data_IF_178883429996
#
_entry.id   IF_178883429996
#
_cell.length_a   1.000
_cell.length_b   1.000
_cell.length_c   1.000
_cell.angle_alpha   90.00
_cell.angle_beta   90.00
_cell.angle_gamma   90.00
#
_symmetry.space_group_name_H-M   'P 1'
#
loop_
_entity.id
_entity.type
_entity.pdbx_description
1 polymer ?
#
# COMPACT_ATOMS: atom_id res chain seq x y z
N UNK A 1 -28.24 24.31 -39.59
CA UNK A 1 -28.40 23.80 -38.58
C UNK A 1 -28.68 21.89 -38.66
N UNK A 2 -27.61 21.32 -38.17
CA UNK A 2 -27.39 20.28 -38.39
C UNK A 2 -26.89 20.14 -37.17
N UNK A 3 -26.93 19.77 -36.04
CA UNK A 3 -26.06 19.13 -34.80
C UNK A 3 -25.66 17.94 -34.36
N UNK A 4 -24.56 17.40 -33.56
CA UNK A 4 -24.79 16.21 -33.29
C UNK A 4 -23.94 15.24 -34.15
N UNK A 5 -23.08 14.06 -33.58
CA UNK A 5 -22.32 14.23 -32.25
C UNK A 5 -20.72 13.68 -32.32
N UNK A 6 -20.30 14.01 -31.24
CA UNK A 6 -18.68 13.54 -30.80
C UNK A 6 -19.07 12.22 -30.61
N UNK A 7 -18.35 11.00 -31.05
CA UNK A 7 -18.21 9.79 -30.33
C UNK A 7 -17.15 9.93 -29.89
N UNK A 8 -16.67 10.30 -29.27
CA UNK A 8 -14.89 9.41 -28.84
C UNK A 8 -15.60 8.32 -28.11
N UNK A 9 -14.97 7.13 -28.65
CA UNK A 9 -14.68 5.66 -28.72
C UNK A 9 -13.37 5.79 -27.92
N UNK A 10 -13.94 5.86 -26.37
CA UNK A 10 -12.43 5.72 -25.56
C UNK A 10 -12.76 3.83 -25.28
N UNK A 11 -11.89 3.77 -26.31
CA UNK A 11 -10.80 2.37 -26.02
C UNK A 11 -10.30 2.45 -24.92
N UNK A 12 -10.74 2.00 -24.12
CA UNK A 12 -10.33 0.84 -23.16
C UNK A 12 -9.29 0.31 -23.14
N UNK A 13 -8.37 0.41 -23.43
CA UNK A 13 -7.26 -0.29 -23.87
C UNK A 13 -6.98 -1.00 -22.51
N UNK A 14 -7.53 -2.33 -22.83
CA UNK A 14 -6.87 -3.63 -21.59
C UNK A 14 -5.32 -3.58 -21.53
N UNK A 15 -4.76 -2.51 -20.82
CA UNK A 15 -3.11 -2.75 -20.35
C UNK A 15 -3.22 -3.67 -20.01
N UNK A 16 -2.48 -4.95 -20.33
CA UNK A 16 -1.89 -6.04 -19.35
C UNK A 16 -0.79 -5.06 -18.32
N UNK A 17 -1.34 -4.49 -17.45
CA UNK A 17 -0.41 -3.69 -16.78
C UNK A 17 0.67 -4.76 -16.12
N UNK A 18 1.44 -4.95 -16.38
CA UNK A 18 2.66 -5.97 -15.90
C UNK A 18 2.11 -5.92 -14.32
N UNK A 19 1.66 -7.21 -14.51
CA UNK A 19 1.36 -7.84 -12.73
C UNK A 19 1.65 -7.32 -11.85
N UNK A 20 3.60 -8.02 -11.89
CA UNK A 20 4.56 -8.43 -11.40
C UNK A 20 5.28 -6.89 -11.85
N UNK A 21 5.74 -6.13 -11.00
CA UNK A 21 6.65 -5.32 -10.72
C UNK A 21 8.32 -6.41 -10.23
N UNK A 22 9.20 -5.54 -10.54
CA UNK A 22 10.60 -5.82 -10.24
C UNK A 22 11.21 -4.92 -8.77
N UNK A 23 11.76 -5.73 -8.31
CA UNK A 23 12.16 -4.74 -6.41
C UNK A 23 12.50 -3.24 -7.79
N UNK A 24 13.48 -2.99 -8.54
CA UNK A 24 13.74 -2.12 -9.13
C UNK A 24 12.48 -1.08 -9.39
N UNK A 25 11.63 -1.92 -9.99
CA UNK A 25 10.39 -0.81 -10.66
C UNK A 25 9.63 -0.64 -9.54
N UNK A 26 9.95 -1.67 -8.51
CA UNK A 26 8.60 -1.16 -7.05
C UNK A 26 9.33 0.07 -6.99
N UNK A 27 10.45 0.14 -6.57
CA UNK A 27 11.30 1.18 -5.89
C UNK A 27 11.04 2.36 -6.75
N UNK A 28 11.50 2.41 -7.67
CA UNK A 28 10.83 3.29 -9.05
C UNK A 28 9.47 4.10 -8.76
N UNK A 29 8.20 3.09 -8.73
CA UNK A 29 6.72 2.99 -8.31
C UNK A 29 7.03 4.22 -7.02
N UNK A 30 7.02 3.74 -5.77
CA UNK A 30 7.36 3.87 -4.81
C UNK A 30 7.96 5.00 -4.53
N UNK A 31 9.03 6.03 -5.48
CA UNK A 31 9.97 6.98 -5.09
C UNK A 31 10.61 6.47 -4.23
N UNK A 32 11.15 5.55 -3.75
CA UNK A 32 11.68 4.56 -2.92
C UNK A 32 13.44 4.48 -3.61
N UNK A 33 14.53 3.85 -2.82
CA UNK A 33 15.66 3.26 -3.23
C UNK A 33 15.80 1.58 -2.95
N UNK A 34 15.53 1.03 -4.12
CA UNK A 34 15.40 -0.61 -4.44
C UNK A 34 16.56 -0.65 -2.96
N UNK A 35 17.41 -0.25 -2.74
CA UNK A 35 18.39 -0.60 -0.97
C UNK A 35 17.28 -0.49 -0.22
N UNK A 36 16.33 0.50 -0.20
CA UNK A 36 15.44 0.17 1.14
C UNK A 36 14.31 -0.86 1.12
N UNK A 37 14.19 -1.16 -0.12
CA UNK A 37 12.89 -2.43 0.04
C UNK A 37 13.82 -3.49 0.30
N UNK A 38 14.88 -3.53 -0.15
CA UNK A 38 15.91 -4.65 0.55
C UNK A 38 15.95 -4.58 2.19
N UNK A 39 16.09 -3.71 2.76
CA UNK A 39 16.09 -3.32 4.07
C UNK A 39 14.94 -3.80 4.56
N UNK A 40 13.98 -3.54 4.28
CA UNK A 40 12.00 -3.80 4.49
C UNK A 40 12.30 -4.84 4.08
N UNK A 41 12.77 -5.34 3.41
CA UNK A 41 12.06 -7.41 2.98
C UNK A 41 13.38 -7.96 4.17
N UNK A 42 14.17 -7.71 4.32
CA UNK A 42 14.91 -8.40 5.66
C UNK A 42 14.32 -8.08 6.77
N UNK A 43 13.55 -6.99 7.21
CA UNK A 43 13.03 -6.43 8.26
C UNK A 43 11.62 -7.04 8.61
N UNK A 44 11.38 -7.73 7.24
CA UNK A 44 9.68 -8.22 7.10
C UNK A 44 8.70 -6.94 7.26
N UNK A 45 9.15 -5.97 7.08
CA UNK A 45 8.83 -4.48 6.85
C UNK A 45 8.52 -4.63 4.90
N UNK A 46 7.19 -3.84 5.20
CA UNK A 46 6.92 -3.01 3.73
C UNK A 46 6.22 -4.15 2.76
N UNK A 47 5.69 -3.80 1.78
CA UNK A 47 4.65 -4.00 0.87
C UNK A 47 4.91 -6.04 0.23
N UNK A 48 3.62 -6.53 0.07
CA UNK A 48 4.08 -8.04 -0.27
C UNK A 48 4.85 -8.58 -1.05
N UNK A 49 6.22 -9.28 -1.07
CA UNK A 49 6.91 -9.41 -2.00
C UNK A 49 7.29 -11.15 -2.19
N UNK A 50 7.08 -11.33 -3.11
CA UNK A 50 7.13 -13.01 -3.61
C UNK A 50 8.16 -13.34 -4.40
N UNK A 51 8.98 -14.47 -4.46
CA UNK A 51 9.95 -14.67 -5.15
C UNK A 51 9.57 -16.05 -6.11
N UNK A 52 9.67 -15.46 -7.52
CA UNK A 52 9.02 -16.32 -8.58
C UNK A 52 9.92 -16.58 -9.73
N UNK A 53 9.67 -17.83 -10.08
CA UNK A 53 10.39 -18.58 -11.05
C UNK A 53 11.93 -19.71 -10.63
N UNK A 54 12.79 -20.34 -11.18
CA UNK A 54 13.80 -21.08 -10.85
C UNK A 54 15.02 -20.08 -10.21
N UNK A 55 14.79 -19.05 -10.82
CA UNK A 55 16.08 -17.96 -10.08
C UNK A 55 15.51 -17.27 -8.74
N UNK A 56 14.33 -17.48 -8.66
CA UNK A 56 14.35 -16.93 -7.48
C UNK A 56 14.29 -15.34 -7.29
N UNK A 57 13.62 -14.80 -8.37
CA UNK A 57 13.92 -13.23 -8.63
C UNK A 57 12.30 -12.97 -7.45
N UNK A 58 13.00 -11.89 -6.94
CA UNK A 58 11.95 -10.88 -6.13
C UNK A 58 11.17 -10.51 -6.74
N UNK A 59 9.82 -10.31 -6.99
CA UNK A 59 8.82 -9.61 -7.75
C UNK A 59 7.80 -9.11 -6.34
N UNK A 60 7.25 -8.13 -7.18
CA UNK A 60 6.04 -7.47 -6.46
C UNK A 60 5.05 -7.26 -7.36
N UNK A 61 3.37 -7.70 -6.69
CA UNK A 61 2.10 -7.38 -7.36
C UNK A 61 1.77 -5.66 -7.38
N UNK A 62 1.85 -5.24 -8.55
CA UNK A 62 1.07 -4.26 -8.71
C UNK A 62 -0.14 -4.18 -7.35
N UNK A 63 -1.26 -4.94 -7.80
CA UNK A 63 -2.54 -4.81 -6.22
C UNK A 63 -2.12 -4.90 -5.57
N UNK A 64 -0.98 -5.20 -4.63
CA UNK A 64 -0.33 -5.58 -3.54
C UNK A 64 0.63 -3.95 -3.04
N UNK A 65 1.33 -4.03 -3.91
CA UNK A 65 1.37 -2.43 -3.61
C UNK A 65 0.53 -1.58 -3.55
N UNK A 66 -0.45 -1.13 -4.03
CA UNK A 66 -1.76 -0.75 -3.82
C UNK A 66 -2.26 -0.81 -2.89
N UNK A 67 -2.56 -2.01 -2.67
CA UNK A 67 -2.97 -2.64 -1.28
C UNK A 67 -2.51 -1.93 0.17
N UNK A 68 -1.08 -2.22 -0.11
CA UNK A 68 0.01 -2.22 1.29
C UNK A 68 -0.22 -0.37 1.36
N UNK A 69 -0.01 0.40 0.19
CA UNK A 69 0.32 1.45 0.24
C UNK A 69 -1.33 2.39 0.82
N UNK A 70 -2.37 1.97 0.73
CA UNK A 70 -3.67 2.57 1.04
C UNK A 70 -3.74 2.13 2.71
N UNK A 71 -3.10 0.91 3.26
CA UNK A 71 -2.97 0.04 4.64
C UNK A 71 -2.00 0.62 5.18
N UNK A 72 -1.18 1.60 4.54
CA UNK A 72 -0.08 2.30 5.50
C UNK A 72 -0.43 3.84 5.73
N UNK A 73 -1.36 4.26 5.13
CA UNK A 73 -2.32 5.36 4.90
C UNK A 73 -3.30 5.61 5.70
N UNK A 74 -3.66 4.04 6.14
CA UNK A 74 -4.59 3.89 7.32
C UNK A 74 -4.10 3.75 8.62
N UNK A 75 -3.25 3.35 8.40
CA UNK A 75 -2.10 2.85 9.65
C UNK A 75 -1.44 3.99 10.24
N UNK A 76 -1.48 5.25 9.19
CA UNK A 76 -0.38 6.19 9.89
C UNK A 76 -1.73 7.20 10.56
N UNK A 77 -1.41 7.83 11.74
CA UNK A 77 -2.21 8.14 12.81
C UNK A 77 -2.30 9.82 12.29
N UNK A 78 -1.69 10.16 11.69
CA UNK A 78 -1.73 11.48 10.84
C UNK A 78 -2.58 11.42 9.99
N UNK A 79 -2.51 10.64 8.90
CA UNK A 79 -3.58 10.62 7.98
C UNK A 79 -4.87 10.01 8.14
N UNK A 80 -4.81 9.15 9.45
CA UNK A 80 -6.12 8.46 9.96
C UNK A 80 -6.93 9.27 11.31
N UNK A 81 -7.86 10.04 10.87
CA UNK A 81 -8.12 10.45 11.95
C UNK A 81 -8.62 9.81 13.21
N UNK A 82 -9.64 8.58 13.02
CA UNK A 82 -10.04 7.78 13.72
C UNK A 82 -8.85 6.84 14.61
N UNK A 83 -7.72 7.10 14.08
CA UNK A 83 -6.43 6.95 15.04
C UNK A 83 -6.04 7.84 15.37
N UNK A 84 -6.44 9.23 15.58
CA UNK A 84 -5.54 9.96 16.54
C UNK A 84 -5.81 10.06 17.75
N UNK A 85 -4.53 10.22 18.63
CA UNK A 85 -4.55 9.77 19.71
C UNK A 85 -5.43 11.00 20.72
N UNK A 86 -5.38 12.42 20.31
CA UNK A 86 -6.23 13.43 20.92
C UNK A 86 -7.98 12.86 20.77
N UNK A 87 -8.22 12.16 19.74
CA UNK A 87 -9.67 11.34 19.63
C UNK A 87 -9.93 10.54 20.81
N UNK A 88 -9.25 9.64 21.54
CA UNK A 88 -9.49 8.32 22.18
C UNK A 88 -9.66 8.85 23.77
N UNK A 89 -10.90 8.29 23.91
CA UNK A 89 -11.65 9.06 25.28
C UNK A 89 -10.47 8.51 26.24
N UNK A 90 -10.70 9.09 27.32
CA UNK A 90 -10.22 8.76 28.57
C UNK A 90 -10.10 7.21 28.79
N UNK A 91 -9.42 6.31 28.82
CA UNK A 91 -9.88 4.64 29.37
C UNK A 91 -9.80 5.33 31.05
N UNK A 92 -10.54 4.86 31.44
CA UNK A 92 -10.87 4.68 32.90
C UNK A 92 -10.05 3.69 33.21
N UNK A 93 -9.18 3.71 34.29
CA UNK A 93 -7.95 2.49 34.65
C UNK A 93 -8.78 1.99 35.45
N UNK A 94 -9.33 0.63 35.58
CA UNK A 94 -10.32 0.06 36.37
C UNK A 94 -9.34 0.21 37.79
N UNK A 95 -10.01 0.76 38.32
CA UNK A 95 -9.65 1.20 39.84
C UNK A 95 -8.13 -0.29 40.88
N UNK A 96 -7.44 -0.32 40.78
CA UNK A 96 -6.91 -1.42 41.61
C UNK A 96 -7.75 -1.34 42.99
N UNK A 97 -8.75 -2.01 43.01
CA UNK A 97 -9.30 -2.50 44.28
C UNK A 97 -8.31 -3.32 44.94
N UNK A 98 -7.92 -2.77 46.15
CA UNK A 98 -7.25 -3.17 47.22
C UNK A 98 -8.29 -4.15 48.25
N UNK A 99 -7.90 -5.32 47.99
CA UNK A 99 -8.55 -6.15 48.86
C UNK A 99 -8.17 -6.41 50.34
N UNK A 100 -8.62 -5.78 51.71
CA UNK A 100 -8.09 -6.18 52.98
C UNK A 100 -8.19 -7.77 53.25
#
# INVERSE_FOLDING_TARGET
MPARSLLATTASSGAISAAFLTVKDAADYLGLSPHTLYVWRHRRQGPPSFRMGPRGRVMYRLEALDAWIRAQEQADSRSNTALNPLNTPPQERPGRFLSA
#
